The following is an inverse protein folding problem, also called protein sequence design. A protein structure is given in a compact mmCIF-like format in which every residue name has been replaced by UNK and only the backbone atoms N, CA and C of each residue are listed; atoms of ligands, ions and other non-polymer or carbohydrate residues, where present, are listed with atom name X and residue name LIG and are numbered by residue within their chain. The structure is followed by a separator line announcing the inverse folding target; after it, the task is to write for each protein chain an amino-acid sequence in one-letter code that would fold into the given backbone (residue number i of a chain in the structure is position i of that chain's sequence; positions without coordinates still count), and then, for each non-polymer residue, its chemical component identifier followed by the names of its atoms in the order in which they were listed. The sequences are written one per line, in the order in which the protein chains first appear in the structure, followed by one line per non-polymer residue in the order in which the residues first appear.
data_IF_370688425818
#
_entry.id   IF_370688425818
#
_cell.length_a   1.000
_cell.length_b   1.000
_cell.length_c   1.000
_cell.angle_alpha   90.00
_cell.angle_beta   90.00
_cell.angle_gamma   90.00
#
_symmetry.space_group_name_H-M   'P 1'
#
loop_
_entity.id
_entity.type
_entity.pdbx_description
1 polymer ?
#
# COMPACT_ATOMS: atom_id res chain seq x y z
N UNK A 1 -30.39 5.67 64.51
CA UNK A 1 -31.17 4.62 64.75
C UNK A 1 -31.25 3.84 63.04
N UNK A 2 -30.72 3.18 62.72
CA UNK A 2 -30.59 2.29 61.47
C UNK A 2 -32.14 1.54 61.11
N UNK A 3 -32.44 1.91 60.14
CA UNK A 3 -33.56 1.34 59.12
C UNK A 3 -33.53 1.74 57.92
N UNK A 4 -34.12 0.74 56.60
CA UNK A 4 -33.78 -1.11 56.03
C UNK A 4 -34.08 -0.89 54.82
N UNK A 5 -33.13 -1.98 54.39
CA UNK A 5 -33.50 -2.54 53.49
C UNK A 5 -33.97 -2.11 52.06
N UNK A 6 -33.32 -2.42 51.16
CA UNK A 6 -34.11 -3.36 49.89
C UNK A 6 -32.76 -4.09 48.79
N UNK A 7 -33.18 -5.42 48.57
CA UNK A 7 -32.97 -6.49 47.69
C UNK A 7 -33.66 -6.76 46.82
N UNK A 8 -33.38 -5.76 45.41
CA UNK A 8 -33.78 -6.77 44.24
C UNK A 8 -32.93 -5.97 42.98
N UNK A 9 -32.33 -7.29 42.25
CA UNK A 9 -32.34 -7.48 41.22
C UNK A 9 -32.71 -7.03 40.08
N UNK A 10 -31.82 -6.24 39.18
CA UNK A 10 -31.88 -6.28 37.74
C UNK A 10 -30.83 -6.68 36.87
N UNK A 11 -31.44 -7.28 35.97
CA UNK A 11 -31.17 -8.34 34.80
C UNK A 11 -29.64 -7.68 33.97
N UNK A 12 -28.94 -8.30 33.81
CA UNK A 12 -28.27 -8.13 31.96
C UNK A 12 -28.44 -7.41 31.06
N UNK A 13 -28.20 -6.18 30.85
CA UNK A 13 -27.92 -5.60 29.37
C UNK A 13 -26.15 -5.51 29.00
N UNK A 14 -25.87 -6.79 27.93
CA UNK A 14 -24.98 -6.46 27.19
C UNK A 14 -25.10 -5.18 26.61
N UNK A 15 -24.42 -4.79 26.10
CA UNK A 15 -23.94 -3.39 25.43
C UNK A 15 -22.43 -3.37 25.09
N UNK A 16 -22.66 -3.75 23.67
CA UNK A 16 -22.00 -3.80 22.94
C UNK A 16 -21.10 -1.86 22.82
N UNK A 17 -19.83 -1.97 22.79
CA UNK A 17 -19.03 -0.22 23.30
C UNK A 17 -17.64 -0.69 22.15
N UNK A 18 -18.01 0.57 20.96
CA UNK A 18 -17.59 0.43 20.08
C UNK A 18 -15.93 1.15 20.42
N UNK A 19 -15.18 0.42 19.73
CA UNK A 19 -13.55 1.06 19.91
C UNK A 19 -13.47 2.22 18.99
N UNK A 20 -13.96 3.45 18.97
CA UNK A 20 -13.71 4.60 18.07
C UNK A 20 -13.40 6.02 19.11
N UNK A 21 -13.40 6.13 20.59
CA UNK A 21 -13.20 6.97 21.32
C UNK A 21 -11.69 7.12 21.80
N UNK A 22 -10.40 6.20 21.23
CA UNK A 22 -9.59 6.32 21.37
C UNK A 22 -8.49 6.97 19.87
N UNK A 23 -9.31 7.50 19.07
CA UNK A 23 -8.89 8.06 18.04
C UNK A 23 -8.69 9.82 18.35
N UNK A 24 -9.97 10.15 19.62
CA UNK A 24 -10.40 11.35 19.96
C UNK A 24 -9.14 12.01 21.08
N UNK A 25 -8.57 11.12 21.71
CA UNK A 25 -7.49 11.76 22.86
C UNK A 25 -6.40 12.33 21.68
N UNK A 26 -6.00 12.27 20.70
CA UNK A 26 -4.78 12.50 20.08
C UNK A 26 -5.41 13.67 19.26
N UNK A 27 -5.74 15.21 19.38
CA UNK A 27 -5.85 16.24 18.28
C UNK A 27 -5.19 16.27 17.02
N UNK A 28 -6.36 16.00 16.05
CA UNK A 28 -5.64 16.17 14.70
C UNK A 28 -5.05 17.63 14.38
N UNK A 29 -3.98 16.77 13.65
CA UNK A 29 -2.85 17.62 13.50
C UNK A 29 -3.32 18.74 12.56
N UNK A 30 -3.37 20.21 13.43
CA UNK A 30 -3.84 21.51 13.03
C UNK A 30 -3.86 21.79 11.47
N UNK A 31 -1.93 21.74 11.55
CA UNK A 31 -1.38 22.06 10.70
C UNK A 31 -1.63 21.37 9.26
N UNK A 32 -1.93 19.82 9.36
CA UNK A 32 -2.45 18.95 8.02
C UNK A 32 -3.49 19.28 7.85
N UNK A 33 -4.95 19.58 8.84
CA UNK A 33 -6.47 20.26 8.67
C UNK A 33 -6.58 21.34 7.92
N UNK A 34 -5.70 22.18 8.40
CA UNK A 34 -5.77 23.86 7.60
C UNK A 34 -5.06 23.53 6.34
N UNK A 35 -4.66 22.64 6.20
CA UNK A 35 -3.65 22.24 4.41
C UNK A 35 -4.93 21.62 3.64
N UNK A 36 -5.47 20.78 4.47
CA UNK A 36 -6.35 20.00 3.36
C UNK A 36 -7.66 20.58 3.25
N UNK A 37 -7.40 22.06 4.01
CA UNK A 37 -8.98 23.33 3.56
C UNK A 37 -10.49 22.47 3.74
N UNK A 38 -10.65 22.57 5.11
CA UNK A 38 -11.72 22.82 6.24
C UNK A 38 -11.54 23.85 6.90
N UNK A 39 -12.54 24.51 7.79
CA UNK A 39 -12.50 25.40 9.31
C UNK A 39 -11.25 26.72 8.88
N UNK A 40 -12.62 27.56 8.61
CA UNK A 40 -12.46 28.98 9.31
C UNK A 40 -10.82 30.22 8.97
N UNK A 41 -11.32 30.90 8.63
CA UNK A 41 -11.52 32.16 9.01
C UNK A 41 -11.43 33.48 7.57
N UNK A 42 -12.44 33.87 7.30
CA UNK A 42 -12.79 35.59 6.90
C UNK A 42 -11.47 36.33 7.06
N UNK A 43 -10.87 36.90 6.04
CA UNK A 43 -10.38 37.84 5.86
C UNK A 43 -10.46 38.20 4.09
N UNK A 44 -11.48 38.88 3.57
CA UNK A 44 -12.18 39.67 2.53
C UNK A 44 -11.28 40.23 1.97
N UNK A 45 -9.83 40.49 1.87
CA UNK A 45 -9.38 41.59 1.33
C UNK A 45 -7.87 41.12 1.27
N UNK A 46 -7.10 40.65 -0.40
CA UNK A 46 -5.51 40.59 -0.65
C UNK A 46 -5.05 39.57 -0.13
N UNK A 47 -5.41 38.34 0.67
CA UNK A 47 -4.94 37.29 0.71
C UNK A 47 -5.49 36.09 0.02
N UNK A 48 -5.01 35.64 -1.14
CA UNK A 48 -5.49 34.10 -1.85
C UNK A 48 -5.55 33.33 -0.84
N UNK A 49 -6.59 32.24 -1.14
CA UNK A 49 -6.84 31.33 -0.09
C UNK A 49 -5.53 30.42 -0.74
N UNK A 50 -5.72 29.68 0.49
CA UNK A 50 -4.25 28.30 0.37
C UNK A 50 -4.80 27.27 -0.52
N UNK A 51 -5.43 27.31 -1.42
CA UNK A 51 -6.49 26.46 -2.38
C UNK A 51 -5.65 27.13 -3.66
N UNK A 52 -6.03 28.42 -4.08
CA UNK A 52 -5.54 29.30 -4.89
C UNK A 52 -4.14 29.39 -4.68
N UNK A 53 -3.62 29.58 -4.45
CA UNK A 53 -2.05 29.64 -3.93
C UNK A 53 -1.59 27.41 -4.22
N UNK A 54 -2.10 26.68 -4.81
CA UNK A 54 -1.51 25.65 -4.29
C UNK A 54 -1.98 25.36 -5.83
N UNK A 55 -2.97 25.99 -6.86
CA UNK A 55 -3.24 26.13 -8.29
C UNK A 55 -2.88 26.83 -8.71
N UNK A 56 -1.84 27.99 -8.79
CA UNK A 56 -0.52 28.31 -9.11
C UNK A 56 0.66 28.21 -9.06
N UNK A 57 0.79 27.15 -8.11
CA UNK A 57 2.14 26.35 -7.44
C UNK A 57 2.11 25.31 -8.86
N UNK A 58 0.73 24.48 -8.32
CA UNK A 58 0.72 23.21 -9.10
C UNK A 58 0.51 23.31 -11.08
N UNK A 59 0.22 24.14 -11.32
CA UNK A 59 0.58 25.20 -12.65
C UNK A 59 1.85 25.32 -13.35
N UNK A 60 2.61 26.14 -12.50
CA UNK A 60 3.84 26.36 -12.57
C UNK A 60 4.82 24.87 -12.82
N UNK A 61 4.49 24.06 -11.78
CA UNK A 61 5.11 22.59 -11.67
C UNK A 61 4.59 22.00 -12.66
N UNK A 62 3.59 22.06 -13.11
CA UNK A 62 3.33 20.53 -14.33
C UNK A 62 2.89 21.55 -15.53
N UNK A 63 3.56 22.94 -15.75
CA UNK A 63 3.99 23.01 -17.10
C UNK A 63 4.43 21.65 -17.85
N UNK A 64 4.41 21.64 -18.90
CA UNK A 64 4.76 20.94 -20.20
C UNK A 64 6.47 20.73 -19.92
N UNK A 65 7.23 20.31 -19.42
CA UNK A 65 8.46 20.63 -19.46
C UNK A 65 9.00 19.14 -20.21
N UNK A 66 9.69 19.12 -21.65
CA UNK A 66 9.59 18.55 -22.36
C UNK A 66 9.94 16.86 -21.69
N UNK A 67 10.15 15.90 -22.81
CA UNK A 67 10.26 14.46 -22.52
C UNK A 67 11.01 14.06 -21.21
N UNK A 68 10.12 13.57 -20.59
CA UNK A 68 10.33 12.88 -19.21
C UNK A 68 11.95 11.85 -19.43
N UNK A 69 13.07 12.15 -18.71
CA UNK A 69 13.99 11.36 -19.56
C UNK A 69 13.92 10.20 -19.27
N UNK A 70 14.40 9.13 -20.56
CA UNK A 70 14.04 7.92 -20.45
C UNK A 70 14.26 7.04 -19.47
N UNK A 71 13.80 7.08 -18.09
CA UNK A 71 14.54 5.85 -16.98
C UNK A 71 15.24 5.28 -17.62
N UNK A 72 16.73 5.72 -17.65
CA UNK A 72 17.61 4.61 -17.92
C UNK A 72 17.61 3.61 -17.07
N UNK A 73 17.83 2.53 -17.83
CA UNK A 73 17.15 1.07 -16.95
C UNK A 73 17.89 0.98 -15.94
N UNK A 74 18.20 1.02 -14.79
CA UNK A 74 19.01 1.22 -13.95
C UNK A 74 20.37 0.18 -14.16
N UNK A 75 21.92 0.77 -13.57
CA UNK A 75 22.78 -0.49 -13.94
C UNK A 75 22.53 -2.06 -13.44
N UNK A 76 21.64 -1.71 -12.49
CA UNK A 76 21.80 -3.21 -11.74
C UNK A 76 20.63 -4.39 -12.81
N UNK A 77 21.16 -5.92 -12.58
CA UNK A 77 20.07 -6.63 -13.48
C UNK A 77 19.22 -6.53 -13.13
N UNK A 78 18.43 -6.34 -12.11
CA UNK A 78 17.23 -6.36 -11.90
C UNK A 78 16.37 -5.47 -12.23
N UNK A 79 17.34 -4.30 -12.16
CA UNK A 79 16.42 -2.91 -12.76
C UNK A 79 16.27 -3.14 -14.62
N UNK A 80 17.49 -4.17 -15.00
CA UNK A 80 17.16 -4.35 -16.28
C UNK A 80 16.28 -5.07 -16.80
N UNK A 81 16.03 -6.33 -16.40
CA UNK A 81 14.72 -7.18 -15.99
C UNK A 81 13.46 -6.26 -16.00
N UNK A 82 13.15 -5.91 -14.71
CA UNK A 82 12.08 -4.92 -14.34
C UNK A 82 12.03 -4.18 -15.69
N UNK A 83 12.87 -3.09 -16.11
CA UNK A 83 12.41 -2.26 -17.62
C UNK A 83 12.45 -2.69 -19.05
N UNK A 84 12.59 -3.74 -19.03
CA UNK A 84 12.20 -4.61 -20.66
C UNK A 84 10.90 -5.58 -20.00
N UNK A 85 10.10 -6.07 -19.28
CA UNK A 85 9.16 -6.71 -19.07
C UNK A 85 8.07 -6.57 -18.76
N UNK A 86 8.25 -4.93 -16.87
CA UNK A 86 7.41 -4.83 -16.27
C UNK A 86 6.92 -3.49 -16.48
N UNK A 87 8.11 -2.41 -16.79
CA UNK A 87 8.04 -1.31 -17.02
C UNK A 87 7.30 -0.36 -18.21
N UNK A 88 6.81 0.41 -18.71
CA UNK A 88 6.21 0.97 -19.67
C UNK A 88 5.34 0.69 -20.92
N UNK A 89 5.79 0.74 -21.90
CA UNK A 89 5.31 0.44 -23.26
C UNK A 89 5.49 -1.08 -23.12
N UNK A 90 6.53 -1.58 -23.01
CA UNK A 90 7.44 -2.60 -22.78
C UNK A 90 6.62 -4.04 -21.83
N UNK A 91 5.51 -3.52 -21.30
CA UNK A 91 5.00 -4.56 -20.41
C UNK A 91 4.59 -6.00 -21.25
N UNK A 92 4.68 -6.95 -20.60
CA UNK A 92 4.75 -8.04 -21.73
C UNK A 92 4.25 -9.34 -20.99
N UNK A 93 3.47 -10.19 -21.61
CA UNK A 93 3.05 -11.40 -20.50
C UNK A 93 4.40 -12.31 -20.43
N UNK A 94 5.26 -12.37 -20.73
CA UNK A 94 6.34 -12.51 -20.51
C UNK A 94 7.05 -13.38 -19.50
N UNK A 95 7.04 -12.41 -18.16
CA UNK A 95 7.15 -12.59 -17.15
C UNK A 95 6.62 -13.40 -16.29
N UNK A 96 5.54 -13.97 -16.45
CA UNK A 96 4.58 -15.20 -15.89
C UNK A 96 5.15 -16.05 -16.45
N UNK A 97 5.28 -16.27 -18.30
CA UNK A 97 5.79 -17.23 -18.63
C UNK A 97 7.40 -17.85 -17.78
N UNK A 98 8.16 -16.43 -17.46
CA UNK A 98 9.99 -16.93 -16.63
C UNK A 98 9.47 -18.00 -15.65
N UNK A 99 8.11 -17.14 -15.08
CA UNK A 99 7.86 -17.71 -13.43
C UNK A 99 7.06 -19.26 -13.62
N UNK A 100 6.77 -19.28 -14.44
CA UNK A 100 6.29 -20.87 -14.88
C UNK A 100 6.96 -22.01 -14.92
N UNK A 101 7.67 -21.34 -16.06
CA UNK A 101 9.23 -22.19 -16.46
C UNK A 101 10.40 -22.46 -15.34
N UNK A 102 10.65 -21.50 -14.14
CA UNK A 102 10.98 -21.35 -13.38
C UNK A 102 10.53 -22.27 -12.28
N UNK A 103 9.48 -22.69 -12.45
CA UNK A 103 8.94 -23.80 -11.42
C UNK A 103 8.86 -25.01 -11.89
N UNK A 104 8.38 -24.89 -13.27
CA UNK A 104 8.75 -26.51 -13.59
C UNK A 104 9.95 -26.97 -13.99
N UNK A 105 11.04 -26.34 -13.97
CA UNK A 105 12.61 -26.88 -14.02
C UNK A 105 12.92 -26.98 -12.74
N UNK A 106 12.35 -25.89 -11.49
CA UNK A 106 12.60 -26.26 -10.36
C UNK A 106 12.29 -27.14 -9.53
N UNK A 107 10.62 -27.33 -9.68
CA UNK A 107 10.19 -28.68 -9.29
C UNK A 107 10.68 -29.77 -9.89
N UNK A 108 10.58 -29.99 -11.05
CA UNK A 108 11.30 -31.43 -11.54
C UNK A 108 12.56 -31.85 -11.07
N UNK A 109 13.46 -30.83 -10.73
CA UNK A 109 14.81 -31.20 -10.24
C UNK A 109 14.72 -31.84 -9.07
N UNK A 110 14.19 -30.89 -8.25
CA UNK A 110 13.95 -31.39 -6.62
C UNK A 110 12.96 -32.72 -6.65
N UNK A 111 12.30 -32.98 -7.69
CA UNK A 111 11.57 -34.47 -7.58
C UNK A 111 12.50 -35.15 -8.19
N UNK A 112 13.53 -35.22 -9.23
CA UNK A 112 14.40 -35.95 -9.62
C UNK A 112 15.33 -36.36 -8.53
N UNK A 113 16.02 -35.09 -7.61
CA UNK A 113 16.91 -35.91 -6.25
C UNK A 113 15.89 -36.47 -5.66
N UNK A 114 15.01 -35.84 -5.19
CA UNK A 114 14.18 -36.87 -4.34
C UNK A 114 13.56 -37.84 -4.56
N UNK A 115 13.08 -38.27 -5.25
CA UNK A 115 12.34 -39.73 -5.93
C UNK A 115 13.19 -40.58 -6.50
N UNK A 116 13.76 -39.95 -8.22
CA UNK A 116 14.34 -40.79 -9.05
C UNK A 116 15.53 -40.99 -9.07
N UNK A 117 16.85 -40.02 -8.29
CA UNK A 117 17.69 -40.32 -8.35
C UNK A 117 18.27 -41.84 -7.14
N UNK A 118 17.12 -41.79 -6.27
CA UNK A 118 17.30 -42.88 -5.06
C UNK A 118 16.45 -44.73 -5.84
N UNK A 119 15.78 -44.24 -6.68
CA UNK A 119 15.28 -45.62 -7.35
C UNK A 119 16.28 -45.87 -7.72
N UNK A 120 16.54 -47.61 -7.29
CA UNK A 120 17.94 -47.87 -7.97
C UNK A 120 18.21 -48.12 -9.59
N UNK A 121 19.56 -48.05 -10.07
CA UNK A 121 19.80 -47.71 -11.27
C UNK A 121 19.12 -49.24 -11.80
N UNK A 122 18.43 -49.36 -12.45
CA UNK A 122 17.23 -50.20 -13.52
C UNK A 122 18.27 -49.50 -14.85
N UNK A 123 19.57 -49.88 -14.51
CA UNK A 123 20.49 -50.33 -16.32
C UNK A 123 19.78 -50.13 -17.26
N UNK A 124 19.91 -49.35 -17.87
CA UNK A 124 19.36 -49.10 -19.32
C UNK A 124 20.96 -49.18 -20.03
N UNK A 125 21.15 -50.47 -20.43
CA UNK A 125 21.64 -50.85 -21.91
C UNK A 125 20.94 -50.11 -23.12
#
# INVERSE_FOLDING_TARGET
MNSIICRSALKRATALRNYSSLREIIPPNIGHAARSGEVVSESTASTLSAQEVNKVVSFYRNLPKGEAEVKAAGTGPFKRYYARYIEGDNASPLPILHVIGALLVGGYSIHYVMHLKHHKHAENH
#
